data_IF_572076525312
#
_entry.id   IF_572076525312
#
_cell.length_a   1.000
_cell.length_b   1.000
_cell.length_c   1.000
_cell.angle_alpha   90.00
_cell.angle_beta   90.00
_cell.angle_gamma   90.00
#
_symmetry.space_group_name_H-M   'P 1'
#
loop_
_entity.id
_entity.type
_entity.pdbx_description
1 polymer ?
#
# COMPACT_ATOMS: atom_id res chain seq x y z
N UNK A 1 10.54 -15.31 -22.96
CA UNK A 1 10.68 -16.17 -21.93
C UNK A 1 9.96 -15.71 -20.77
N UNK A 2 9.03 -17.21 -20.58
CA UNK A 2 8.01 -17.22 -19.23
C UNK A 2 8.96 -17.66 -17.91
N UNK A 3 9.18 -16.41 -17.46
CA UNK A 3 10.06 -16.57 -16.30
C UNK A 3 8.77 -17.38 -15.02
N UNK A 4 9.01 -18.38 -14.75
CA UNK A 4 8.50 -19.69 -13.87
C UNK A 4 8.70 -18.69 -12.57
N UNK A 5 7.38 -18.24 -12.20
CA UNK A 5 6.71 -17.61 -11.16
C UNK A 5 6.45 -18.29 -9.88
N UNK A 6 7.59 -18.77 -9.20
CA UNK A 6 7.38 -19.55 -8.25
C UNK A 6 6.77 -19.41 -7.00
N UNK A 7 5.62 -19.54 -6.59
CA UNK A 7 4.59 -18.82 -6.10
C UNK A 7 5.28 -19.35 -4.15
N UNK A 8 5.93 -19.01 -3.83
CA UNK A 8 6.94 -19.32 -2.65
C UNK A 8 5.26 -18.54 -1.02
N UNK A 9 4.71 -19.40 0.05
CA UNK A 9 4.36 -18.87 1.04
C UNK A 9 5.62 -19.20 2.05
N UNK A 10 5.67 -18.27 2.95
CA UNK A 10 6.51 -18.25 4.13
C UNK A 10 5.79 -17.73 5.21
N UNK A 11 5.90 -18.20 6.33
CA UNK A 11 5.22 -17.76 7.95
C UNK A 11 6.61 -17.78 8.48
N UNK A 12 6.88 -16.89 9.23
CA UNK A 12 7.48 -16.20 10.19
C UNK A 12 6.78 -15.89 11.28
N UNK A 13 7.25 -16.12 12.70
CA UNK A 13 7.10 -16.24 13.92
C UNK A 13 7.91 -15.33 14.30
N UNK A 14 7.53 -14.61 15.24
CA UNK A 14 7.82 -13.53 16.39
C UNK A 14 7.70 -13.58 17.74
N UNK A 15 8.45 -12.99 18.89
CA UNK A 15 7.45 -13.12 19.79
C UNK A 15 7.31 -11.87 20.77
N UNK A 16 7.24 -10.68 19.90
CA UNK A 16 7.32 -9.21 20.39
C UNK A 16 7.07 -8.40 19.34
N UNK A 17 6.06 -7.72 19.58
CA UNK A 17 6.56 -6.50 18.56
C UNK A 17 7.44 -5.65 17.85
N UNK A 18 8.45 -5.43 18.50
CA UNK A 18 9.61 -4.80 18.27
C UNK A 18 10.21 -5.87 17.21
N UNK A 19 10.37 -7.72 17.87
CA UNK A 19 11.04 -8.34 16.89
C UNK A 19 10.17 -8.87 15.32
N UNK A 20 8.93 -7.90 15.35
CA UNK A 20 8.05 -8.19 14.31
C UNK A 20 8.16 -6.69 13.13
N UNK A 21 8.59 -5.79 13.78
CA UNK A 21 8.95 -4.69 13.31
C UNK A 21 10.48 -4.35 12.96
N UNK A 22 11.26 -4.85 13.37
CA UNK A 22 12.68 -5.14 12.57
C UNK A 22 12.79 -6.13 11.63
N UNK A 23 12.01 -7.43 11.49
CA UNK A 23 11.89 -8.32 10.59
C UNK A 23 11.21 -7.71 9.23
N UNK A 24 10.36 -7.03 9.02
CA UNK A 24 9.61 -5.80 8.33
C UNK A 24 10.21 -4.99 7.38
N UNK A 25 10.82 -4.20 8.35
CA UNK A 25 12.03 -3.02 8.19
C UNK A 25 13.50 -4.15 7.37
N UNK A 26 13.40 -5.11 7.72
CA UNK A 26 14.53 -5.49 7.10
C UNK A 26 14.27 -6.00 6.05
N UNK A 27 12.97 -7.06 5.71
CA UNK A 27 12.81 -7.53 4.62
C UNK A 27 12.29 -6.53 3.59
N UNK A 28 11.60 -5.10 4.06
CA UNK A 28 11.38 -3.71 3.03
C UNK A 28 12.63 -3.47 2.35
N UNK A 29 13.56 -3.19 3.43
CA UNK A 29 14.58 -2.57 3.21
C UNK A 29 15.70 -3.66 1.54
N UNK A 30 15.57 -4.84 2.20
CA UNK A 30 16.24 -5.89 1.30
C UNK A 30 15.59 -5.93 0.09
N UNK A 31 14.02 -5.81 0.10
CA UNK A 31 13.39 -5.88 -1.39
C UNK A 31 13.56 -4.75 -2.22
N UNK A 32 13.64 -3.43 -1.21
CA UNK A 32 13.59 -2.14 -2.04
C UNK A 32 15.30 -2.42 -2.63
N UNK A 33 16.42 -2.68 -1.96
CA UNK A 33 17.74 -2.27 -2.49
C UNK A 33 17.72 -3.37 -4.12
N UNK A 34 17.15 -4.74 -4.15
CA UNK A 34 17.03 -5.79 -5.19
C UNK A 34 16.04 -4.86 -6.52
N UNK A 35 15.03 -4.65 -5.96
CA UNK A 35 14.20 -3.75 -6.82
C UNK A 35 15.16 -2.63 -7.44
N UNK A 36 15.36 -1.74 -6.82
CA UNK A 36 16.29 -0.86 -7.41
C UNK A 36 17.46 -0.97 -8.30
N UNK A 37 18.17 -2.15 -7.79
CA UNK A 37 19.22 -2.43 -8.58
C UNK A 37 19.13 -3.19 -9.87
N UNK A 38 17.68 -3.83 -9.80
CA UNK A 38 17.12 -4.74 -11.28
C UNK A 38 16.37 -3.30 -11.89
N UNK A 39 15.80 -2.86 -11.22
CA UNK A 39 14.40 -2.08 -12.30
C UNK A 39 14.86 -0.39 -11.99
N UNK A 40 15.80 -0.05 -11.22
CA UNK A 40 16.33 1.48 -11.12
C UNK A 40 14.97 2.06 -10.04
N UNK A 41 14.13 1.71 -9.47
CA UNK A 41 13.07 2.33 -8.75
C UNK A 41 12.46 1.21 -7.73
N UNK A 42 12.04 1.22 -6.47
CA UNK A 42 10.77 0.34 -5.75
C UNK A 42 9.72 0.78 -6.13
N UNK A 43 8.81 0.09 -5.76
CA UNK A 43 7.39 0.56 -6.11
C UNK A 43 6.61 -0.46 -4.90
N UNK A 44 5.88 0.02 -3.57
CA UNK A 44 5.00 -0.54 -2.28
C UNK A 44 4.06 0.14 -2.45
N UNK A 45 2.80 -0.39 -1.84
CA UNK A 45 1.87 -0.73 -0.96
C UNK A 45 1.45 -0.51 0.53
N UNK A 46 1.14 0.11 1.05
CA UNK A 46 0.98 0.72 2.52
C UNK A 46 -0.35 0.14 2.50
N UNK A 47 -1.05 -0.62 4.15
CA UNK A 47 -2.23 -0.12 4.38
C UNK A 47 -1.98 0.70 5.51
N UNK A 48 -3.01 1.02 6.25
CA UNK A 48 -3.32 1.64 7.58
C UNK A 48 -3.29 0.60 8.82
N UNK A 49 -3.88 1.13 9.84
CA UNK A 49 -4.35 0.51 11.23
C UNK A 49 -2.93 0.56 12.05
N UNK A 50 -2.10 -0.88 12.45
CA UNK A 50 -1.17 -0.75 13.59
C UNK A 50 0.25 -1.06 12.64
N UNK A 51 0.14 -1.00 10.97
CA UNK A 51 1.17 -1.51 10.29
C UNK A 51 1.94 -0.43 10.02
N UNK A 52 1.93 0.67 9.97
CA UNK A 52 2.55 2.50 10.31
C UNK A 52 3.85 2.72 10.86
N UNK A 53 3.18 1.84 12.87
CA UNK A 53 4.19 1.90 13.57
C UNK A 53 5.15 0.66 13.27
N UNK A 54 4.79 -0.32 12.88
CA UNK A 54 6.23 -1.19 12.60
C UNK A 54 6.94 -1.18 11.78
N UNK A 55 6.43 0.28 10.71
CA UNK A 55 8.15 0.32 9.89
C UNK A 55 8.45 1.57 10.49
N UNK A 56 8.74 2.26 11.64
CA UNK A 56 8.76 3.57 12.28
C UNK A 56 10.86 3.24 12.29
N UNK A 57 11.62 2.34 12.14
CA UNK A 57 12.18 2.14 12.32
C UNK A 57 13.29 2.10 11.15
N UNK A 58 12.35 2.07 9.84
CA UNK A 58 12.65 1.97 8.65
C UNK A 58 13.54 3.56 8.03
N UNK A 59 13.08 4.16 8.70
CA UNK A 59 13.47 5.82 8.41
C UNK A 59 14.96 5.92 9.12
N UNK A 60 15.54 5.25 9.95
CA UNK A 60 16.69 5.31 10.45
C UNK A 60 17.61 4.31 9.59
N UNK A 61 17.30 3.61 8.71
CA UNK A 61 17.84 2.49 7.75
C UNK A 61 18.60 3.29 6.47
N UNK A 62 19.58 2.40 6.21
CA UNK A 62 20.37 3.39 4.48
C UNK A 62 19.64 2.44 3.62
N UNK A 63 18.86 3.28 3.02
CA UNK A 63 17.97 3.13 1.77
C UNK A 63 18.18 4.18 1.26
N UNK A 64 18.22 3.74 -0.71
CA UNK A 64 17.89 5.11 -1.51
C UNK A 64 16.41 5.44 -1.57
N UNK A 65 16.02 5.78 -0.65
CA UNK A 65 14.51 6.43 -0.77
C UNK A 65 14.25 7.35 -1.91
N UNK A 66 15.02 7.80 -2.52
CA UNK A 66 15.00 8.76 -3.69
C UNK A 66 14.12 8.01 -5.50
N UNK A 67 14.70 6.52 -4.62
CA UNK A 67 13.68 5.56 -5.84
C UNK A 67 12.36 4.74 -5.41
N UNK A 68 11.87 5.40 -4.34
CA UNK A 68 10.96 4.70 -3.37
C UNK A 68 9.57 5.37 -4.60
N UNK A 69 9.18 4.53 -5.23
CA UNK A 69 7.34 4.87 -5.26
C UNK A 69 6.40 4.41 -4.26
N UNK A 70 6.42 5.28 -3.37
CA UNK A 70 4.86 4.89 -2.37
C UNK A 70 3.49 4.98 -2.72
N UNK A 71 2.75 3.84 -2.36
CA UNK A 71 1.21 3.99 -2.96
C UNK A 71 0.44 3.43 -1.33
N UNK A 72 -0.74 3.24 -1.45
CA UNK A 72 -1.80 2.82 -0.44
C UNK A 72 -2.74 1.62 -0.99
N UNK A 73 -2.57 0.74 -0.08
CA UNK A 73 -3.72 -0.09 -0.42
C UNK A 73 -4.80 0.47 -0.63
N UNK A 74 -5.75 0.71 0.61
CA UNK A 74 -6.21 1.64 0.73
C UNK A 74 -6.14 2.76 1.31
N UNK A 75 -7.31 3.70 1.22
CA UNK A 75 -7.45 4.68 1.94
C UNK A 75 -8.90 5.51 2.05
N UNK A 76 -9.20 6.14 3.23
CA UNK A 76 -10.25 7.01 3.84
C UNK A 76 -10.71 7.95 3.14
N UNK A 77 -11.77 7.97 2.56
CA UNK A 77 -12.48 9.34 1.64
C UNK A 77 -12.99 10.15 2.89
N UNK A 78 -11.40 11.00 3.49
CA UNK A 78 -11.51 11.96 4.60
C UNK A 78 -9.69 12.79 3.89
N UNK A 79 -10.20 13.88 4.82
CA UNK A 79 -8.91 14.55 4.66
C UNK A 79 -7.32 13.84 5.15
N UNK A 80 -6.77 14.42 4.01
CA UNK A 80 -5.42 13.89 4.54
C UNK A 80 -4.35 13.79 5.57
N UNK A 81 -5.18 14.89 6.41
CA UNK A 81 -4.49 15.15 7.83
C UNK A 81 -5.25 14.82 8.78
N UNK A 82 -6.75 13.93 8.57
CA UNK A 82 -7.68 13.59 9.51
C UNK A 82 -6.94 12.16 10.22
N UNK A 83 -7.06 11.94 11.30
CA UNK A 83 -6.92 11.44 11.81
C UNK A 83 -7.38 9.54 11.62
N UNK A 84 -8.33 9.33 10.86
CA UNK A 84 -8.34 8.40 10.19
C UNK A 84 -7.90 7.80 8.53
N UNK A 85 -7.02 9.07 8.11
CA UNK A 85 -6.09 8.66 6.97
C UNK A 85 -4.97 7.71 7.38
N UNK A 86 -4.80 6.98 6.41
CA UNK A 86 -3.58 5.89 6.15
C UNK A 86 -2.47 6.75 5.60
N UNK A 87 -2.27 8.15 4.87
CA UNK A 87 -1.62 8.75 4.51
C UNK A 87 -1.05 9.25 5.86
N UNK A 88 -1.64 10.31 6.73
CA UNK A 88 -1.40 10.83 7.84
C UNK A 88 -0.55 9.90 8.63
N UNK A 89 -1.17 8.54 8.95
CA UNK A 89 -0.64 7.63 9.73
C UNK A 89 0.91 7.57 9.72
N UNK A 90 1.26 6.53 8.24
CA UNK A 90 2.22 6.32 7.12
C UNK A 90 3.33 7.68 7.35
N UNK A 91 2.64 8.80 7.52
CA UNK A 91 3.76 9.78 7.29
C UNK A 91 3.88 10.42 8.33
N UNK A 92 3.56 10.60 9.73
CA UNK A 92 3.58 10.58 11.09
C UNK A 92 4.40 9.33 11.93
N UNK A 93 4.80 8.22 10.82
CA UNK A 93 5.22 7.27 11.49
C UNK A 93 6.88 7.08 11.13
N UNK A 94 6.83 7.16 9.66
CA UNK A 94 7.88 7.13 9.01
C UNK A 94 8.33 8.22 7.53
N UNK A 95 7.75 8.25 7.14
CA UNK A 95 7.48 8.93 5.59
C UNK A 95 8.46 10.33 5.87
N UNK A 96 7.62 11.26 6.80
CA UNK A 96 8.03 12.11 7.03
C UNK A 96 9.62 12.67 7.01
N UNK A 97 10.15 11.14 7.65
CA UNK A 97 11.86 11.12 8.36
C UNK A 97 12.74 10.56 7.18
N UNK A 98 12.34 10.47 5.91
CA UNK A 98 12.39 9.87 4.83
C UNK A 98 12.98 10.60 3.84
N UNK A 99 13.83 10.64 2.55
CA UNK A 99 14.35 11.58 1.49
C UNK A 99 13.38 11.04 0.43
N UNK A 100 12.20 9.98 0.34
CA UNK A 100 11.12 10.12 -0.23
C UNK A 100 10.73 11.43 -1.21
N UNK A 101 10.50 11.36 -2.19
CA UNK A 101 10.40 12.80 -3.12
C UNK A 101 9.00 12.84 -2.78
N UNK A 102 8.32 13.79 -2.74
CA UNK A 102 7.14 14.23 -1.81
C UNK A 102 6.09 13.52 -3.71
N UNK A 103 6.62 14.06 -5.11
CA UNK A 103 5.89 13.65 -5.67
C UNK A 103 6.36 12.09 -5.76
N UNK A 104 6.53 11.21 -5.47
CA UNK A 104 6.92 9.88 -5.28
C UNK A 104 5.74 9.05 -4.14
N UNK A 105 5.20 9.87 -3.17
CA UNK A 105 4.10 9.32 -2.37
C UNK A 105 2.94 9.96 -2.98
N UNK A 106 2.51 8.68 -3.33
CA UNK A 106 0.99 9.25 -4.34
C UNK A 106 -0.24 8.86 -3.33
N UNK A 107 -1.03 9.63 -3.03
CA UNK A 107 -2.56 9.29 -2.38
C UNK A 107 -3.59 9.94 -2.62
N UNK A 108 -4.73 9.54 -3.03
CA UNK A 108 -6.49 9.96 -3.22
C UNK A 108 -6.58 11.57 -3.14
N UNK A 109 -7.34 12.45 -4.25
CA UNK A 109 -7.50 13.03 -3.79
C UNK A 109 -9.15 13.14 -2.95
N UNK A 110 -8.76 13.84 -1.91
CA UNK A 110 -10.19 13.47 -0.78
C UNK A 110 -10.92 14.55 -0.91
N UNK A 111 -10.40 15.72 -2.08
CA UNK A 111 -11.62 16.62 -2.33
C UNK A 111 -12.82 16.85 -3.28
N UNK A 112 -12.64 15.14 -3.70
CA UNK A 112 -13.49 14.50 -5.15
C UNK A 112 -14.37 13.76 -4.10
N UNK A 113 -15.77 13.51 -5.17
CA UNK A 113 -16.22 12.36 -4.84
C UNK A 113 -15.94 10.92 -5.05
N UNK A 114 -15.71 10.23 -4.08
CA UNK A 114 -15.07 8.62 -4.27
C UNK A 114 -14.88 7.92 -5.36
N UNK A 115 -15.80 7.83 -6.40
CA UNK A 115 -15.74 7.25 -7.72
C UNK A 115 -14.29 7.74 -8.80
N UNK A 116 -14.49 9.68 -8.52
CA UNK A 116 -13.46 10.21 -8.94
C UNK A 116 -12.09 10.35 -8.73
N UNK A 117 -12.33 10.20 -7.44
CA UNK A 117 -10.60 9.90 -6.51
C UNK A 117 -10.22 8.18 -6.88
N UNK A 118 -11.08 7.18 -7.13
CA UNK A 118 -10.24 5.90 -7.22
C UNK A 118 -10.12 5.86 -8.88
N UNK A 119 -10.46 6.66 -9.54
CA UNK A 119 -10.22 7.02 -11.17
C UNK A 119 -8.71 8.12 -11.25
N UNK A 120 -8.45 8.66 -10.55
CA UNK A 120 -7.79 9.75 -10.35
C UNK A 120 -6.41 8.51 -9.64
N UNK A 121 -6.92 7.98 -8.45
CA UNK A 121 -5.77 6.85 -8.48
C UNK A 121 -5.06 6.37 -8.92
N UNK A 122 -6.16 5.39 -9.63
CA UNK A 122 -6.04 4.88 -11.30
C UNK A 122 -4.86 5.14 -11.69
N UNK A 123 -5.41 6.35 -12.24
CA UNK A 123 -4.67 7.05 -13.28
C UNK A 123 -2.97 7.04 -12.75
N UNK A 124 -2.49 7.72 -11.37
CA UNK A 124 -1.58 7.68 -11.01
C UNK A 124 -0.19 5.98 -10.73
N UNK A 125 -1.64 5.17 -10.74
CA UNK A 125 -0.78 3.55 -11.03
C UNK A 125 -0.33 3.83 -12.61
N UNK A 126 -1.25 3.99 -13.60
CA UNK A 126 -1.41 3.91 -14.67
C UNK A 126 -0.32 4.36 -15.28
N UNK A 127 0.37 5.74 -14.79
CA UNK A 127 1.07 6.77 -15.32
C UNK A 127 2.43 6.23 -14.89
N UNK A 128 2.62 4.75 -13.89
CA UNK A 128 3.63 4.33 -13.68
C UNK A 128 4.21 3.28 -14.15
N UNK A 129 2.96 2.26 -14.65
CA UNK A 129 2.88 1.31 -15.48
C UNK A 129 1.79 1.32 -16.68
N UNK A 130 2.02 2.26 -17.56
CA UNK A 130 1.88 2.32 -18.84
C UNK A 130 1.44 1.33 -19.64
N UNK A 131 2.22 0.20 -19.77
CA UNK A 131 2.03 -1.02 -20.73
C UNK A 131 1.51 -2.44 -20.14
N UNK A 132 1.06 -2.39 -18.91
CA UNK A 132 1.10 -3.32 -18.16
C UNK A 132 -0.44 -3.76 -17.96
N UNK A 133 -0.98 -5.19 -17.26
CA UNK A 133 -1.96 -4.97 -17.63
C UNK A 133 -2.24 -5.20 -16.32
N UNK A 134 -1.50 -5.31 -15.38
CA UNK A 134 -1.70 -5.11 -13.84
C UNK A 134 -0.52 -4.62 -13.27
N UNK A 135 -0.37 -3.89 -12.08
CA UNK A 135 0.51 -3.12 -12.03
C UNK A 135 1.56 -4.08 -11.20
N UNK A 136 2.96 -3.69 -11.65
CA UNK A 136 3.83 -4.71 -10.63
C UNK A 136 4.30 -3.97 -9.15
N UNK A 137 3.69 -4.04 -8.35
CA UNK A 137 4.15 -3.88 -6.96
C UNK A 137 5.67 -4.79 -6.72
N UNK A 138 6.55 -4.27 -6.27
CA UNK A 138 7.75 -5.15 -5.65
C UNK A 138 7.05 -5.76 -4.16
N UNK A 139 6.55 -4.81 -3.26
CA UNK A 139 6.09 -4.97 -2.31
C UNK A 139 4.58 -4.62 -1.92
N UNK A 140 3.56 -5.54 -1.56
CA UNK A 140 2.46 -5.15 -0.86
C UNK A 140 2.24 -4.99 0.65
N UNK A 141 2.27 -4.31 1.59
CA UNK A 141 2.36 -4.26 2.78
C UNK A 141 0.88 -4.28 2.88
N UNK A 142 0.32 -5.22 3.41
CA UNK A 142 -1.00 -5.28 3.56
C UNK A 142 -1.40 -6.08 5.83
N UNK A 143 -2.15 -5.13 5.73
CA UNK A 143 -2.63 -5.45 7.38
C UNK A 143 -3.60 -6.69 7.13
N UNK A 144 -4.55 -7.47 8.20
CA UNK A 144 -5.25 -8.22 8.43
C UNK A 144 -6.22 -7.56 9.43
N UNK A 145 -7.45 -7.50 9.21
CA UNK A 145 -8.42 -7.17 10.60
C UNK A 145 -8.71 -8.85 11.37
N UNK A 146 -9.37 -8.70 12.60
CA UNK A 146 -9.67 -9.72 13.03
C UNK A 146 -10.84 -10.41 12.39
N UNK A 147 -11.61 -10.01 11.18
CA UNK A 147 -12.53 -10.77 10.52
C UNK A 147 -11.96 -11.10 9.48
N UNK A 148 -10.81 -10.60 8.84
CA UNK A 148 -9.82 -11.51 7.92
C UNK A 148 -10.28 -10.45 6.76
N UNK A 149 -10.69 -9.36 6.81
CA UNK A 149 -10.31 -8.21 5.75
C UNK A 149 -8.91 -7.87 5.34
N UNK A 150 -8.67 -7.46 4.52
CA UNK A 150 -7.44 -6.67 3.91
C UNK A 150 -7.51 -5.24 3.57
N UNK A 151 -6.87 -4.06 3.11
CA UNK A 151 -7.08 -2.94 2.27
C UNK A 151 -8.46 -2.88 2.93
N UNK A 152 -9.38 -2.11 2.04
CA UNK A 152 -10.72 -2.19 2.48
C UNK A 152 -11.79 -3.53 1.70
N UNK A 153 -11.23 -4.21 1.62
CA UNK A 153 -11.89 -5.73 0.94
C UNK A 153 -12.17 -6.85 1.94
N UNK A 154 -13.70 -6.18 2.15
CA UNK A 154 -14.31 -6.78 3.60
C UNK A 154 -14.61 -8.33 2.92
N UNK A 155 -14.86 -9.17 4.21
CA UNK A 155 -15.52 -10.91 3.82
C UNK A 155 -17.03 -10.45 4.09
N UNK A 156 -17.72 -11.02 2.94
CA UNK A 156 -19.26 -11.27 2.33
C UNK A 156 -19.57 -9.75 1.75
N UNK A 157 -19.03 -9.00 1.91
CA UNK A 157 -18.71 -8.06 0.76
C UNK A 157 -18.80 -7.93 -0.89
N UNK A 158 -19.64 -7.87 -1.94
CA UNK A 158 -19.26 -8.40 -3.18
C UNK A 158 -17.58 -7.86 -4.01
N UNK A 159 -17.35 -6.07 -3.16
CA UNK A 159 -16.12 -5.75 -3.43
C UNK A 159 -14.79 -6.53 -3.38
N UNK A 160 -14.86 -8.05 -2.58
CA UNK A 160 -14.04 -8.77 -2.21
C UNK A 160 -13.59 -9.43 -3.42
N UNK A 161 -14.60 -9.74 -4.50
CA UNK A 161 -15.15 -10.65 -5.55
C UNK A 161 -15.05 -9.90 -6.66
N UNK A 162 -14.57 -8.50 -6.72
CA UNK A 162 -14.96 -7.64 -7.91
C UNK A 162 -13.07 -8.15 -8.97
N UNK A 163 -14.24 -8.81 -10.50
CA UNK A 163 -13.52 -9.21 -11.20
C UNK A 163 -13.43 -8.34 -12.83
N UNK A 164 -14.21 -6.61 -12.08
CA UNK A 164 -13.82 -5.68 -13.46
C UNK A 164 -12.52 -5.60 -13.81
N UNK A 165 -12.13 -4.39 -14.59
CA UNK A 165 -10.92 -4.44 -15.14
C UNK A 165 -10.23 -3.28 -14.44
N UNK A 166 -10.88 -2.43 -13.28
CA UNK A 166 -10.17 -1.12 -12.89
C UNK A 166 -9.19 -2.22 -11.38
N UNK A 167 -8.53 -1.27 -11.67
CA UNK A 167 -7.50 -1.62 -10.21
C UNK A 167 -7.52 -0.94 -8.97
N UNK A 168 -8.09 -0.19 -9.34
CA UNK A 168 -9.03 1.17 -7.67
C UNK A 168 -10.76 0.98 -7.96
N UNK A 169 -10.89 1.05 -6.95
CA UNK A 169 -12.11 0.78 -6.82
C UNK A 169 -12.47 2.02 -5.22
N UNK A 170 -13.88 2.42 -5.78
CA UNK A 170 -14.89 2.85 -4.14
C UNK A 170 -15.57 2.30 -3.37
N UNK A 171 -15.66 1.87 -2.50
CA UNK A 171 -16.47 1.69 -1.55
C UNK A 171 -17.04 2.88 -0.98
N UNK A 172 -18.25 2.65 -0.57
CA UNK A 172 -19.16 3.81 -0.31
C UNK A 172 -20.01 3.37 1.03
N UNK A 173 -20.17 2.26 1.39
CA UNK A 173 -20.76 1.16 2.44
C UNK A 173 -19.61 0.35 3.02
N UNK A 174 -18.70 0.82 3.26
CA UNK A 174 -17.63 -0.49 4.24
C UNK A 174 -18.38 -0.61 5.61
N UNK A 175 -18.29 -1.89 6.19
CA UNK A 175 -18.73 -2.23 7.26
C UNK A 175 -18.19 -1.59 8.59
N UNK A 176 -17.04 -1.15 8.09
CA UNK A 176 -16.07 -0.19 9.41
C UNK A 176 -16.26 0.65 9.23
N UNK A 177 -16.35 2.38 10.11
CA UNK A 177 -16.35 3.41 9.79
C UNK A 177 -14.58 3.88 9.78
N UNK A 178 -14.37 4.79 8.70
CA UNK A 178 -15.33 5.28 8.28
C UNK A 178 -15.60 4.29 6.95
N UNK A 179 -17.10 4.90 6.29
CA UNK A 179 -17.65 3.92 5.19
C UNK A 179 -17.25 4.30 3.91
N UNK A 180 -16.66 5.81 3.41
CA UNK A 180 -16.26 6.07 2.04
C UNK A 180 -14.84 5.85 2.43
N UNK A 181 -14.07 4.81 1.13
CA UNK A 181 -13.01 4.47 0.95
C UNK A 181 -12.33 4.55 -0.18
N UNK A 182 -11.30 4.24 -0.70
CA UNK A 182 -10.80 3.76 -1.61
C UNK A 182 -9.87 2.62 -1.87
N UNK A 183 -9.97 1.72 -2.71
CA UNK A 183 -9.04 0.59 -2.42
C UNK A 183 -9.00 -0.45 -3.79
N UNK A 184 -7.18 -0.82 -3.71
CA UNK A 184 -6.85 -1.59 -4.76
C UNK A 184 -7.48 -3.10 -4.57
N UNK A 185 -7.81 -3.28 -5.74
CA UNK A 185 -8.48 -4.98 -5.90
C UNK A 185 -8.09 -6.22 -6.08
N UNK A 186 -8.34 -6.71 -5.89
CA UNK A 186 -7.81 -8.52 -5.55
C UNK A 186 -6.90 -8.88 -6.78
N UNK A 187 -7.26 -8.70 -7.96
CA UNK A 187 -5.65 -8.64 -9.05
C UNK A 187 -4.55 -8.11 -9.42
N UNK A 188 -4.84 -6.52 -8.09
CA UNK A 188 -3.48 -6.06 -8.26
C UNK A 188 -2.89 -6.54 -7.01
#
# INVERSE_FOLDING_TARGET
ATSNCCICTMVVRKHSQDSISQEVCDFVALAADVAIRERGRFVCCLSGGSLPKLLTPLSKMECNFDRWHVFYADERCVALDHQDSNHRACSEAFLSETSIPQTQIYCINAHVEPAQAALEYQESLRALFPEEQLPQLDVALLGMGPDGHTASLFPNHPLVQYAGPDWVVPIEDSPKPPACRITLTLPV
#
